data_IF_925061973324
#
_entry.id   IF_925061973324
#
_cell.length_a   1.000
_cell.length_b   1.000
_cell.length_c   1.000
_cell.angle_alpha   90.00
_cell.angle_beta   90.00
_cell.angle_gamma   90.00
#
_symmetry.space_group_name_H-M   'P 1'
#
loop_
_entity.id
_entity.type
_entity.pdbx_description
1 polymer ?
#
# COMPACT_ATOMS: atom_id res chain seq x y z
N UNK A 1 -38.56 -56.68 -51.10
CA UNK A 1 -37.38 -56.00 -51.11
C UNK A 1 -36.87 -55.28 -49.60
N UNK A 2 -35.94 -56.17 -48.72
CA UNK A 2 -35.71 -56.41 -47.43
C UNK A 2 -34.31 -54.90 -47.44
N UNK A 3 -34.50 -54.17 -46.29
CA UNK A 3 -33.47 -53.12 -46.40
C UNK A 3 -32.33 -53.57 -44.83
N UNK A 4 -31.48 -54.48 -45.15
CA UNK A 4 -30.67 -55.01 -44.08
C UNK A 4 -29.67 -53.88 -43.18
N UNK A 5 -30.22 -54.01 -42.46
CA UNK A 5 -29.87 -53.35 -40.90
C UNK A 5 -28.57 -53.58 -40.52
N UNK A 6 -27.55 -53.69 -40.66
CA UNK A 6 -25.89 -54.42 -39.95
C UNK A 6 -26.20 -53.98 -39.00
N UNK A 7 -26.14 -54.75 -37.76
CA UNK A 7 -25.61 -54.02 -36.21
C UNK A 7 -24.68 -54.62 -36.11
N UNK A 8 -23.65 -53.42 -35.60
CA UNK A 8 -22.12 -53.86 -34.59
C UNK A 8 -22.40 -54.72 -33.32
N UNK A 9 -21.77 -55.31 -33.01
CA UNK A 9 -21.77 -56.31 -32.10
C UNK A 9 -20.60 -55.65 -30.80
N UNK A 10 -20.96 -55.26 -29.79
CA UNK A 10 -19.96 -55.40 -28.84
C UNK A 10 -19.69 -56.63 -28.14
N UNK A 11 -18.48 -56.94 -28.09
CA UNK A 11 -17.85 -57.97 -27.88
C UNK A 11 -18.19 -58.87 -26.52
N UNK A 12 -19.34 -58.73 -25.84
CA UNK A 12 -20.26 -59.46 -24.80
C UNK A 12 -21.39 -59.82 -24.79
N UNK A 13 -22.37 -59.20 -26.25
CA UNK A 13 -23.24 -60.35 -26.93
C UNK A 13 -24.58 -59.88 -25.90
N UNK A 14 -24.77 -58.58 -25.21
CA UNK A 14 -26.30 -58.30 -24.85
C UNK A 14 -26.64 -57.31 -25.44
N UNK A 15 -27.99 -57.63 -26.38
CA UNK A 15 -28.65 -56.50 -26.80
C UNK A 15 -29.29 -56.01 -25.76
N UNK A 16 -29.01 -54.39 -25.63
CA UNK A 16 -29.69 -53.65 -25.23
C UNK A 16 -30.88 -53.08 -26.10
N UNK A 17 -32.27 -53.49 -25.67
CA UNK A 17 -33.38 -52.59 -26.00
C UNK A 17 -33.32 -51.28 -24.84
N UNK A 18 -33.27 -50.20 -25.34
CA UNK A 18 -33.48 -49.10 -24.44
C UNK A 18 -35.01 -48.94 -24.25
N UNK A 19 -35.03 -48.83 -22.80
CA UNK A 19 -36.10 -48.80 -22.16
C UNK A 19 -36.89 -47.03 -22.18
N UNK A 20 -37.80 -46.45 -21.90
CA UNK A 20 -38.11 -44.90 -22.26
C UNK A 20 -37.14 -44.48 -21.59
N UNK A 21 -36.50 -45.04 -20.90
CA UNK A 21 -35.49 -44.16 -19.57
C UNK A 21 -34.46 -43.85 -20.39
N UNK A 22 -34.09 -45.09 -20.98
CA UNK A 22 -32.60 -45.13 -21.53
C UNK A 22 -32.64 -44.01 -22.82
N UNK A 23 -33.81 -44.06 -23.90
CA UNK A 23 -33.94 -43.09 -24.83
C UNK A 23 -33.65 -41.64 -24.59
N UNK A 24 -34.67 -41.53 -23.13
CA UNK A 24 -34.19 -39.90 -22.82
C UNK A 24 -32.92 -39.82 -22.36
N UNK A 25 -32.06 -40.72 -21.60
CA UNK A 25 -30.97 -40.42 -21.39
C UNK A 25 -30.10 -40.02 -22.70
N UNK A 26 -30.11 -40.77 -23.49
CA UNK A 26 -29.21 -40.49 -25.24
C UNK A 26 -30.06 -39.56 -25.92
N UNK A 27 -31.25 -39.09 -25.44
CA UNK A 27 -31.93 -38.07 -25.86
C UNK A 27 -31.10 -36.56 -25.99
N UNK A 28 -31.03 -36.88 -24.00
CA UNK A 28 -30.19 -35.63 -23.39
C UNK A 28 -28.63 -35.45 -23.67
N UNK A 29 -28.18 -36.71 -24.34
CA UNK A 29 -26.87 -36.63 -23.96
C UNK A 29 -26.21 -35.61 -25.79
N UNK A 30 -27.07 -36.37 -26.38
CA UNK A 30 -27.54 -35.86 -28.10
C UNK A 30 -27.44 -34.80 -28.09
N UNK A 31 -28.22 -34.32 -27.34
CA UNK A 31 -28.84 -32.63 -27.55
C UNK A 31 -27.80 -31.58 -26.68
N UNK A 32 -26.88 -32.05 -25.92
CA UNK A 32 -25.77 -31.63 -24.90
C UNK A 32 -24.68 -31.65 -26.05
N UNK A 33 -24.89 -32.26 -26.53
CA UNK A 33 -23.28 -32.40 -27.93
C UNK A 33 -23.85 -31.73 -28.87
N UNK A 34 -24.55 -31.37 -29.24
CA UNK A 34 -25.36 -30.83 -30.37
C UNK A 34 -25.37 -29.24 -30.23
N UNK A 35 -25.51 -28.66 -28.34
CA UNK A 35 -25.86 -27.63 -28.19
C UNK A 35 -24.15 -26.82 -28.17
N UNK A 36 -23.15 -27.88 -27.62
CA UNK A 36 -21.79 -27.79 -27.57
C UNK A 36 -21.48 -27.69 -29.04
N UNK A 37 -22.19 -28.63 -30.31
CA UNK A 37 -20.92 -28.11 -31.24
C UNK A 37 -22.42 -27.18 -32.17
N UNK A 38 -22.92 -26.56 -31.88
CA UNK A 38 -24.01 -25.58 -32.56
C UNK A 38 -23.57 -24.22 -32.21
N UNK A 39 -23.51 -23.94 -30.55
CA UNK A 39 -22.39 -23.12 -30.13
C UNK A 39 -21.35 -22.85 -30.99
N UNK A 40 -21.01 -21.76 -31.62
CA UNK A 40 -19.42 -21.30 -32.46
C UNK A 40 -18.60 -21.48 -30.68
N UNK A 41 -17.16 -22.18 -30.63
CA UNK A 41 -16.50 -21.76 -29.58
C UNK A 41 -16.54 -20.42 -28.86
N UNK A 42 -16.71 -20.15 -27.82
CA UNK A 42 -16.32 -18.50 -27.67
C UNK A 42 -15.12 -18.41 -27.29
N UNK A 43 -14.70 -17.89 -28.28
CA UNK A 43 -13.41 -17.11 -28.67
C UNK A 43 -13.70 -15.73 -27.56
N UNK A 44 -13.51 -16.14 -26.64
CA UNK A 44 -13.29 -15.21 -25.87
C UNK A 44 -12.25 -14.59 -25.72
N UNK A 45 -12.21 -13.04 -26.67
CA UNK A 45 -10.74 -12.43 -26.85
C UNK A 45 -10.13 -12.37 -26.11
N UNK A 46 -9.33 -12.95 -25.30
CA UNK A 46 -8.25 -13.18 -23.83
C UNK A 46 -7.39 -11.86 -24.20
N UNK A 47 -8.27 -10.86 -23.24
CA UNK A 47 -7.51 -9.74 -23.04
C UNK A 47 -5.81 -9.61 -23.09
N UNK A 48 -4.75 -9.09 -23.52
CA UNK A 48 -3.83 -9.74 -23.61
C UNK A 48 -2.80 -9.20 -22.16
N UNK A 49 -2.18 -9.64 -21.35
CA UNK A 49 -1.86 -9.28 -20.61
C UNK A 49 -1.28 -7.26 -20.75
N UNK A 50 -1.29 -6.57 -19.54
CA UNK A 50 -0.60 -5.36 -19.98
C UNK A 50 0.37 -4.56 -18.84
N UNK A 51 0.83 -4.68 -18.75
CA UNK A 51 1.70 -3.89 -17.69
C UNK A 51 0.88 -3.04 -16.97
N UNK A 52 0.88 -2.86 -15.68
CA UNK A 52 0.87 -2.09 -14.25
C UNK A 52 1.87 -1.11 -13.88
N UNK A 53 2.13 0.19 -13.84
CA UNK A 53 3.21 0.86 -12.87
C UNK A 53 3.01 2.13 -12.84
N UNK A 54 3.49 2.68 -11.69
CA UNK A 54 3.34 4.36 -11.45
C UNK A 54 3.64 4.90 -12.13
N UNK A 55 3.03 5.46 -12.63
CA UNK A 55 3.72 6.64 -13.64
C UNK A 55 4.43 8.08 -13.47
N UNK A 56 3.86 8.72 -12.13
CA UNK A 56 4.14 9.32 -11.49
C UNK A 56 5.53 9.16 -10.63
N UNK A 57 5.95 7.92 -10.29
CA UNK A 57 7.30 7.78 -9.33
C UNK A 57 8.58 6.80 -11.03
N UNK A 58 8.85 7.73 -11.73
CA UNK A 58 9.92 7.85 -12.35
C UNK A 58 10.98 7.37 -11.70
N UNK A 59 12.24 6.63 -12.50
CA UNK A 59 13.51 6.67 -11.60
C UNK A 59 14.26 7.32 -12.79
N UNK A 60 15.48 7.30 -12.58
CA UNK A 60 16.97 7.68 -13.87
C UNK A 60 17.29 6.71 -14.46
N UNK A 61 17.02 5.18 -13.84
CA UNK A 61 16.75 4.35 -14.66
C UNK A 61 16.41 4.42 -16.25
N UNK A 62 17.59 3.96 -16.87
CA UNK A 62 17.08 4.22 -18.39
C UNK A 62 16.82 2.43 -18.70
N UNK A 63 15.74 2.16 -19.77
CA UNK A 63 14.97 1.21 -19.90
C UNK A 63 15.64 -0.08 -20.82
N UNK A 64 16.69 0.55 -21.78
CA UNK A 64 17.93 -0.01 -22.23
C UNK A 64 18.95 -0.70 -21.91
N UNK A 65 19.16 -0.28 -20.15
CA UNK A 65 19.68 -0.92 -18.85
C UNK A 65 19.20 -2.07 -18.13
N UNK A 66 17.88 -1.73 -18.19
CA UNK A 66 16.89 -2.32 -17.34
C UNK A 66 16.65 -3.93 -18.50
N UNK A 67 16.62 -3.46 -19.73
CA UNK A 67 15.96 -4.91 -20.33
C UNK A 67 17.34 -6.14 -20.40
N UNK A 68 18.84 -5.96 -20.06
CA UNK A 68 19.75 -6.56 -20.09
C UNK A 68 19.12 -7.14 -18.69
N UNK A 69 19.16 -7.08 -17.35
CA UNK A 69 19.59 -7.55 -16.21
C UNK A 69 18.66 -8.80 -15.82
N UNK A 70 17.43 -9.15 -16.40
CA UNK A 70 16.33 -9.89 -15.74
C UNK A 70 16.67 -11.53 -16.32
N UNK A 71 17.52 -11.66 -17.48
CA UNK A 71 18.35 -13.04 -17.69
C UNK A 71 18.38 -13.98 -16.91
N UNK A 72 18.95 -13.62 -16.34
CA UNK A 72 19.36 -14.93 -14.92
C UNK A 72 18.17 -14.86 -13.95
N UNK A 73 17.29 -14.09 -13.91
CA UNK A 73 15.69 -13.83 -13.34
C UNK A 73 14.74 -14.87 -14.08
N UNK A 74 14.74 -14.67 -15.12
CA UNK A 74 13.79 -15.82 -16.06
C UNK A 74 14.60 -17.30 -16.49
N UNK A 75 15.75 -17.45 -16.32
CA UNK A 75 16.27 -18.60 -16.72
C UNK A 75 15.76 -19.35 -14.74
N UNK A 76 15.90 -18.89 -14.02
CA UNK A 76 15.49 -19.18 -12.84
C UNK A 76 14.28 -19.61 -12.32
N UNK A 77 13.00 -19.11 -12.96
CA UNK A 77 11.74 -18.98 -13.32
C UNK A 77 11.65 -20.40 -13.76
N UNK A 78 11.89 -20.13 -15.13
CA UNK A 78 11.73 -21.10 -15.98
C UNK A 78 12.14 -22.53 -15.37
N UNK A 79 13.18 -22.88 -14.17
CA UNK A 79 13.01 -23.89 -13.75
C UNK A 79 12.49 -24.30 -12.46
N UNK A 80 12.17 -23.17 -12.19
CA UNK A 80 10.96 -23.46 -10.83
C UNK A 80 9.81 -22.69 -10.54
N UNK A 81 9.03 -22.86 -11.88
CA UNK A 81 7.71 -22.22 -12.49
C UNK A 81 6.74 -22.13 -11.03
N UNK A 82 6.42 -23.16 -10.24
CA UNK A 82 5.31 -23.10 -9.15
C UNK A 82 5.75 -22.87 -7.73
N UNK A 83 7.42 -22.51 -7.39
CA UNK A 83 7.21 -21.47 -6.45
C UNK A 83 7.44 -20.17 -6.46
N UNK A 84 7.53 -19.30 -5.53
CA UNK A 84 7.11 -17.96 -5.68
C UNK A 84 9.01 -17.45 -5.60
N UNK A 85 9.60 -16.53 -6.34
CA UNK A 85 10.76 -16.18 -6.21
C UNK A 85 11.59 -14.90 -6.17
N UNK A 86 12.04 -14.41 -5.24
CA UNK A 86 12.46 -13.27 -5.13
C UNK A 86 14.33 -13.12 -5.55
N UNK A 87 14.75 -12.05 -6.61
CA UNK A 87 16.10 -12.04 -7.07
C UNK A 87 16.41 -10.68 -7.25
N UNK A 88 17.58 -10.25 -6.41
CA UNK A 88 18.03 -8.95 -6.60
C UNK A 88 19.39 -8.93 -7.20
N UNK A 89 19.23 -8.07 -8.60
CA UNK A 89 20.43 -8.21 -9.15
C UNK A 89 20.64 -6.80 -9.55
N UNK A 90 22.33 -6.50 -9.50
CA UNK A 90 22.65 -5.05 -9.69
C UNK A 90 22.01 -4.60 -11.34
N UNK A 91 22.36 -3.39 -11.25
CA UNK A 91 22.15 -2.78 -12.74
C UNK A 91 23.36 -3.41 -14.06
N UNK A 92 23.67 -3.99 -13.71
CA UNK A 92 24.62 -4.53 -15.09
C UNK A 92 24.22 -6.24 -15.07
N UNK A 93 23.28 -6.43 -14.34
CA UNK A 93 22.67 -7.86 -14.25
C UNK A 93 23.07 -8.99 -13.22
N UNK A 94 24.00 -8.97 -12.91
CA UNK A 94 24.44 -9.60 -11.72
C UNK A 94 23.95 -9.80 -10.44
N UNK A 95 24.15 -10.71 -9.74
CA UNK A 95 23.60 -10.99 -8.82
C UNK A 95 24.17 -10.28 -7.56
N UNK A 96 23.27 -9.98 -6.92
CA UNK A 96 23.66 -8.35 -5.20
C UNK A 96 23.28 -9.91 -3.92
N UNK A 97 22.71 -10.56 -4.53
CA UNK A 97 22.00 -11.63 -3.40
C UNK A 97 22.11 -12.84 -3.62
N UNK A 98 22.16 -14.14 -3.15
CA UNK A 98 21.48 -15.43 -3.20
C UNK A 98 20.04 -15.21 -3.68
N UNK A 99 19.75 -16.35 -4.54
CA UNK A 99 18.47 -16.02 -5.10
C UNK A 99 17.89 -16.79 -3.55
N UNK A 100 16.46 -15.85 -3.38
CA UNK A 100 15.26 -16.68 -2.10
C UNK A 100 14.13 -16.93 -2.23
N UNK A 101 13.85 -18.01 -2.11
CA UNK A 101 12.86 -19.08 -2.46
C UNK A 101 11.43 -17.97 -1.07
N UNK A 102 10.73 -17.01 -1.57
CA UNK A 102 9.88 -16.59 -0.64
C UNK A 102 9.02 -17.56 0.06
N UNK A 103 8.91 -17.62 1.48
CA UNK A 103 8.74 -18.59 2.48
C UNK A 103 7.54 -16.83 2.68
N UNK A 104 6.63 -17.42 2.63
CA UNK A 104 5.27 -15.81 3.17
C UNK A 104 5.58 -14.70 3.17
N UNK A 105 4.83 -13.68 2.43
CA UNK A 105 5.03 -12.18 2.44
C UNK A 105 4.75 -11.69 3.71
N UNK A 106 4.15 -12.37 5.13
CA UNK A 106 3.62 -11.94 6.10
C UNK A 106 4.93 -11.67 7.43
N UNK A 107 5.92 -10.91 6.90
CA UNK A 107 6.76 -9.87 8.22
C UNK A 107 7.91 -9.41 7.36
N UNK A 108 7.81 -8.30 7.78
CA UNK A 108 8.73 -7.36 8.19
C UNK A 108 8.88 -5.87 8.46
N UNK A 109 9.17 -5.01 8.59
CA UNK A 109 9.42 -3.81 9.65
C UNK A 109 10.73 -2.66 9.23
N UNK A 110 10.24 -1.48 8.26
CA UNK A 110 10.96 0.04 8.37
C UNK A 110 12.50 0.03 8.88
N UNK A 111 13.11 0.95 8.34
CA UNK A 111 14.17 1.88 8.60
C UNK A 111 15.91 1.86 7.96
N UNK A 112 16.59 2.54 8.21
CA UNK A 112 16.92 4.30 8.13
C UNK A 112 17.53 4.76 6.70
N UNK A 113 17.93 5.68 6.93
CA UNK A 113 18.98 7.03 5.64
C UNK A 113 20.22 7.69 6.04
N UNK A 114 21.33 7.58 4.99
CA UNK A 114 21.95 8.83 5.29
C UNK A 114 22.53 8.30 3.42
N UNK A 115 23.47 9.28 2.85
CA UNK A 115 23.42 11.02 3.21
C UNK A 115 24.93 11.28 2.10
N UNK A 116 24.08 12.96 1.58
CA UNK A 116 25.38 13.17 0.76
C UNK A 116 25.71 13.66 -0.93
N UNK A 117 25.62 14.20 -1.37
CA UNK A 117 25.82 15.03 -3.40
C UNK A 117 26.91 14.97 -4.02
N UNK A 118 27.14 15.00 -4.74
CA UNK A 118 27.59 15.46 -6.14
C UNK A 118 26.93 15.30 -7.82
N UNK A 119 27.02 16.02 -8.72
CA UNK A 119 26.44 15.93 -9.79
C UNK A 119 27.43 15.68 -10.92
N UNK A 120 26.88 15.28 -11.90
CA UNK A 120 26.98 14.23 -13.15
C UNK A 120 28.02 14.70 -14.29
N UNK A 121 28.35 13.54 -14.64
CA UNK A 121 28.78 13.35 -16.14
C UNK A 121 28.66 12.25 -17.02
N UNK A 122 28.68 11.40 -17.64
CA UNK A 122 27.54 10.88 -18.90
C UNK A 122 27.56 9.24 -18.76
N UNK A 123 26.83 8.27 -19.22
CA UNK A 123 26.35 7.28 -19.16
C UNK A 123 27.09 5.83 -19.11
N UNK A 124 27.40 5.50 -17.92
CA UNK A 124 28.39 4.09 -17.81
C UNK A 124 27.65 2.87 -16.88
N UNK A 125 27.49 2.34 -17.61
CA UNK A 125 26.59 0.84 -16.43
C UNK A 125 27.00 0.87 -15.15
N UNK A 126 28.64 0.97 -14.81
CA UNK A 126 29.49 1.25 -13.60
C UNK A 126 29.04 2.97 -12.49
N UNK A 127 28.57 3.55 -13.42
CA UNK A 127 27.88 4.41 -12.97
C UNK A 127 26.35 4.14 -11.93
N UNK A 128 25.70 3.39 -12.16
CA UNK A 128 24.81 2.89 -11.57
C UNK A 128 25.00 1.34 -10.26
N UNK A 129 25.86 1.38 -10.03
CA UNK A 129 26.57 0.13 -9.03
C UNK A 129 25.59 0.03 -7.80
N UNK A 130 24.97 1.01 -7.20
CA UNK A 130 24.09 1.33 -6.44
C UNK A 130 23.03 0.82 -6.47
N UNK A 131 22.52 1.14 -7.73
CA UNK A 131 21.17 0.43 -7.89
C UNK A 131 20.94 -0.77 -8.22
N UNK A 132 19.72 -1.13 -7.74
CA UNK A 132 19.35 -2.62 -7.57
C UNK A 132 17.64 -2.86 -8.26
N UNK A 133 17.77 -3.92 -8.73
CA UNK A 133 16.54 -4.75 -9.61
C UNK A 133 16.21 -5.58 -8.62
N UNK A 134 14.96 -5.65 -8.04
CA UNK A 134 14.47 -6.52 -7.26
C UNK A 134 13.14 -7.23 -8.16
N UNK A 135 13.53 -8.78 -8.83
CA UNK A 135 12.46 -9.34 -9.59
C UNK A 135 12.06 -9.80 -8.93
N UNK A 136 10.37 -10.04 -8.86
CA UNK A 136 9.22 -11.11 -8.10
C UNK A 136 8.60 -12.02 -9.31
N UNK A 137 8.46 -13.03 -9.09
CA UNK A 137 7.91 -13.83 -9.63
C UNK A 137 6.53 -14.74 -8.44
N UNK A 138 5.18 -14.85 -8.80
CA UNK A 138 4.23 -14.89 -7.90
C UNK A 138 3.55 -15.79 -8.94
N UNK A 139 3.40 -17.58 -8.80
CA UNK A 139 2.69 -18.21 -9.80
C UNK A 139 1.33 -18.48 -9.04
N UNK A 140 0.33 -19.13 -9.75
CA UNK A 140 -0.81 -19.35 -9.81
C UNK A 140 -1.15 -20.37 -10.59
N UNK A 141 -2.28 -21.17 -10.21
CA UNK A 141 -2.80 -22.51 -10.70
C UNK A 141 -3.53 -22.24 -11.87
N UNK A 142 -2.51 -21.87 -13.33
CA UNK A 142 -3.40 -21.59 -14.69
C UNK A 142 -2.64 -21.50 -15.89
N UNK A 143 -2.61 -21.53 -16.33
CA UNK A 143 -1.42 -21.54 -18.13
C UNK A 143 -1.41 -20.17 -18.39
N UNK A 144 0.08 -19.77 -19.11
CA UNK A 144 0.38 -18.93 -19.26
C UNK A 144 0.42 -18.93 -20.05
N UNK A 145 -0.02 -17.14 -20.27
CA UNK A 145 -0.34 -16.54 -21.65
C UNK A 145 1.18 -15.81 -22.26
N UNK A 146 2.16 -15.87 -21.16
CA UNK A 146 3.43 -15.22 -22.16
C UNK A 146 4.43 -15.98 -20.87
N UNK A 147 5.56 -15.87 -21.63
CA UNK A 147 6.95 -16.25 -20.84
C UNK A 147 7.28 -14.94 -20.34
N UNK A 148 8.70 -15.42 -19.45
CA UNK A 148 9.09 -14.39 -18.32
C UNK A 148 9.83 -13.77 -19.15
N UNK A 149 10.64 -13.62 -19.97
CA UNK A 149 11.33 -13.11 -21.01
C UNK A 149 10.41 -11.73 -21.53
N UNK A 150 9.41 -12.45 -22.27
CA UNK A 150 8.21 -11.65 -23.06
C UNK A 150 7.61 -10.64 -22.11
N UNK A 151 7.45 -10.77 -20.91
CA UNK A 151 6.87 -10.20 -20.05
C UNK A 151 7.37 -8.83 -19.58
N UNK A 152 8.64 -9.12 -18.98
CA UNK A 152 9.84 -8.19 -18.36
C UNK A 152 10.05 -7.14 -20.37
N UNK A 153 10.26 -7.82 -21.35
CA UNK A 153 10.50 -7.10 -22.47
C UNK A 153 8.89 -6.29 -22.69
N UNK A 154 7.70 -6.85 -22.61
CA UNK A 154 6.53 -6.13 -22.63
C UNK A 154 6.41 -5.10 -21.89
N UNK A 155 6.84 -4.99 -20.27
CA UNK A 155 7.05 -3.87 -19.36
C UNK A 155 8.03 -2.67 -20.03
N UNK A 156 9.27 -2.98 -20.82
CA UNK A 156 10.14 -2.26 -20.85
C UNK A 156 9.57 -1.48 -22.01
N UNK A 157 9.42 -2.40 -23.39
CA UNK A 157 8.19 -1.35 -24.48
C UNK A 157 6.83 -0.50 -23.98
N UNK A 158 6.76 -0.76 -23.07
CA UNK A 158 5.27 -0.19 -22.56
C UNK A 158 5.43 1.14 -21.75
N UNK A 159 4.33 2.24 -21.53
CA UNK A 159 4.97 3.27 -20.64
C UNK A 159 5.66 2.95 -19.63
N UNK A 160 5.71 1.73 -18.78
CA UNK A 160 6.75 1.73 -17.55
C UNK A 160 8.04 1.87 -18.05
N UNK A 161 8.53 1.90 -18.86
CA UNK A 161 10.10 1.88 -19.87
C UNK A 161 9.91 3.53 -20.43
N UNK A 162 8.93 3.94 -20.38
CA UNK A 162 8.98 5.25 -21.30
C UNK A 162 8.45 6.51 -20.37
N UNK A 163 9.08 6.39 -18.79
CA UNK A 163 8.51 7.66 -18.27
C UNK A 163 9.74 8.46 -17.96
N UNK A 164 9.13 9.49 -17.43
CA UNK A 164 10.19 10.31 -16.75
C UNK A 164 10.71 11.75 -17.82
N UNK A 165 11.06 13.01 -17.30
CA UNK A 165 11.38 13.86 -18.14
C UNK A 165 11.46 13.57 -19.67
N UNK A 166 12.26 12.62 -20.37
CA UNK A 166 12.79 12.13 -20.81
C UNK A 166 12.16 10.82 -21.67
N UNK A 167 11.37 10.44 -20.93
CA UNK A 167 10.69 9.33 -22.08
C UNK A 167 11.53 7.84 -22.21
N UNK A 168 12.71 7.76 -21.34
CA UNK A 168 13.49 6.97 -21.68
C UNK A 168 14.12 6.05 -20.38
N UNK A 169 13.12 6.34 -19.17
CA UNK A 169 13.43 5.54 -17.81
C UNK A 169 12.36 4.47 -17.72
N UNK A 170 12.45 3.78 -16.43
CA UNK A 170 11.88 2.88 -15.83
C UNK A 170 10.74 3.83 -15.16
N UNK A 171 9.51 2.95 -14.79
CA UNK A 171 9.38 3.80 -13.52
C UNK A 171 9.93 2.78 -12.15
N UNK A 172 9.30 3.28 -10.91
CA UNK A 172 10.42 2.55 -9.78
C UNK A 172 9.77 1.14 -9.40
N UNK A 173 8.39 0.99 -10.19
CA UNK A 173 7.69 0.23 -9.67
C UNK A 173 6.78 -0.72 -11.01
N UNK A 174 6.76 -1.78 -11.34
CA UNK A 174 5.12 -2.05 -12.17
C UNK A 174 5.71 -3.81 -12.47
N UNK A 175 4.48 -4.17 -12.87
CA UNK A 175 3.99 -5.33 -12.92
C UNK A 175 3.44 -6.01 -13.74
N UNK A 176 3.50 -6.98 -14.25
CA UNK A 176 2.17 -7.88 -15.57
C UNK A 176 2.01 -9.70 -14.65
N UNK A 177 0.44 -9.29 -14.78
CA UNK A 177 -0.40 -10.71 -14.68
C UNK A 177 -0.25 -11.38 -15.89
N UNK A 178 0.18 -12.91 -16.18
CA UNK A 178 0.09 -13.03 -17.31
C UNK A 178 -0.46 -14.07 -17.20
N UNK A 179 -1.56 -14.62 -16.37
CA UNK A 179 -2.71 -15.44 -16.20
C UNK A 179 -2.16 -16.47 -15.03
N UNK A 180 -0.44 -17.33 -15.22
CA UNK A 180 -0.03 -18.27 -14.35
C UNK A 180 0.20 -17.64 -13.44
N UNK A 181 0.66 -16.05 -13.37
CA UNK A 181 1.16 -15.56 -12.41
C UNK A 181 1.27 -14.53 -12.74
N UNK A 182 2.04 -13.35 -12.06
CA UNK A 182 2.47 -12.28 -11.72
C UNK A 182 4.19 -11.93 -11.94
N UNK A 183 4.83 -11.28 -12.72
CA UNK A 183 6.17 -10.57 -12.83
C UNK A 183 6.26 -9.37 -12.22
N UNK A 184 6.60 -9.03 -11.14
CA UNK A 184 7.05 -7.58 -10.88
C UNK A 184 8.38 -7.23 -10.74
N UNK A 185 8.53 -5.97 -11.05
CA UNK A 185 10.11 -5.19 -10.59
C UNK A 185 9.94 -4.34 -9.54
N UNK A 186 10.45 -4.17 -8.86
CA UNK A 186 11.34 -2.81 -7.97
C UNK A 186 12.60 -2.42 -7.73
N UNK A 187 12.89 -1.28 -8.18
CA UNK A 187 14.43 -0.41 -7.88
C UNK A 187 14.08 0.57 -6.68
N UNK A 188 14.91 -0.05 -5.87
CA UNK A 188 16.06 0.09 -4.92
C UNK A 188 17.32 0.00 -5.30
N UNK A 189 17.86 1.46 -4.55
CA UNK A 189 19.20 1.98 -4.71
C UNK A 189 19.27 3.99 -3.96
N UNK A 190 19.74 4.61 -4.53
CA UNK A 190 20.28 5.79 -4.07
C UNK A 190 18.71 6.91 -4.25
N UNK A 191 18.21 7.93 -3.86
CA UNK A 191 17.44 8.83 -3.47
C UNK A 191 17.62 9.89 -5.34
N UNK A 192 18.72 9.96 -5.52
CA UNK A 192 19.01 10.15 -7.35
C UNK A 192 18.88 9.49 -8.67
N UNK A 193 18.68 8.47 -8.50
CA UNK A 193 18.13 7.13 -9.22
C UNK A 193 16.90 7.34 -9.06
N UNK A 194 16.68 6.65 -7.81
CA UNK A 194 15.22 5.68 -7.04
C UNK A 194 14.63 7.06 -6.00
N UNK A 195 13.68 8.47 -6.82
CA UNK A 195 13.15 9.13 -5.77
C UNK A 195 12.39 7.66 -4.67
N UNK A 196 11.88 8.91 -3.86
CA UNK A 196 11.19 8.02 -2.63
C UNK A 196 9.71 8.45 -3.23
N UNK A 197 8.84 7.36 -2.68
CA UNK A 197 7.44 7.06 -3.23
C UNK A 197 6.74 8.44 -3.36
N UNK A 198 5.99 8.63 -4.40
CA UNK A 198 5.19 10.24 -4.20
C UNK A 198 5.00 10.36 -3.04
N UNK A 199 4.61 11.53 -2.20
CA UNK A 199 3.98 11.80 -0.86
C UNK A 199 2.60 12.13 -0.96
N UNK A 200 1.56 10.91 -1.29
CA UNK A 200 0.26 11.06 -1.68
C UNK A 200 -0.19 11.95 -0.69
N UNK A 201 -0.31 13.28 -1.21
CA UNK A 201 -1.25 14.38 -0.26
C UNK A 201 -2.00 13.72 0.30
N UNK A 202 -2.01 14.07 1.41
CA UNK A 202 -3.13 13.56 2.82
C UNK A 202 -4.51 13.93 2.45
N UNK A 203 -5.66 12.63 2.18
CA UNK A 203 -6.79 13.41 1.60
C UNK A 203 -7.54 13.79 2.53
N UNK A 204 -8.47 15.08 2.18
CA UNK A 204 -9.32 16.19 3.35
C UNK A 204 -9.95 15.47 4.08
N UNK A 205 -9.15 15.67 6.00
CA UNK A 205 -9.64 15.33 7.02
C UNK A 205 -11.20 16.05 7.22
N UNK A 206 -12.02 15.50 7.88
CA UNK A 206 -13.37 16.27 8.20
C UNK A 206 -12.82 16.03 9.57
N UNK A 207 -14.11 17.24 10.18
CA UNK A 207 -13.27 17.61 11.90
C UNK A 207 -14.27 16.88 12.57
N UNK A 208 -13.94 15.44 12.83
CA UNK A 208 -14.50 14.27 13.58
C UNK A 208 -13.41 13.96 14.59
N UNK A 209 -14.08 13.54 15.75
CA UNK A 209 -13.36 13.26 17.17
C UNK A 209 -12.52 12.21 16.66
N UNK A 210 -10.94 12.05 17.05
CA UNK A 210 -10.25 11.07 16.90
C UNK A 210 -10.66 9.97 18.43
N UNK A 211 -10.15 8.99 18.41
CA UNK A 211 -9.82 8.00 19.75
C UNK A 211 -8.64 8.71 20.33
N UNK A 212 -8.37 8.73 21.55
CA UNK A 212 -7.54 9.19 22.47
C UNK A 212 -6.38 8.50 22.00
N UNK A 213 -5.10 9.21 22.15
CA UNK A 213 -3.73 8.50 22.05
C UNK A 213 -3.16 9.11 23.39
N UNK A 214 -2.39 7.77 23.93
CA UNK A 214 -2.08 8.21 25.46
C UNK A 214 -0.50 7.93 25.68
N UNK A 215 -0.01 9.20 26.40
CA UNK A 215 1.71 9.03 26.36
C UNK A 215 1.95 8.16 27.49
N UNK A 216 3.07 7.70 27.35
CA UNK A 216 3.86 6.64 28.28
C UNK A 216 3.91 7.26 29.51
N UNK A 217 4.00 6.61 30.87
CA UNK A 217 4.31 7.31 32.41
C UNK A 217 5.61 8.05 32.38
N UNK A 218 6.65 7.90 31.45
CA UNK A 218 7.56 8.74 31.76
C UNK A 218 8.01 9.18 30.41
N UNK A 219 6.90 9.26 29.32
CA UNK A 219 7.56 10.26 28.49
C UNK A 219 8.18 11.52 28.18
N UNK A 220 8.30 12.62 29.00
CA UNK A 220 8.67 13.80 28.98
C UNK A 220 9.87 13.62 30.38
N UNK A 221 10.18 12.22 30.69
CA UNK A 221 11.08 12.78 31.99
C UNK A 221 9.74 12.35 33.53
N UNK A 222 11.01 12.06 34.44
CA UNK A 222 9.72 11.67 36.12
C UNK A 222 8.85 13.02 36.20
N UNK A 223 7.73 12.82 36.61
CA UNK A 223 6.71 14.00 37.22
C UNK A 223 6.50 13.24 38.36
N UNK A 224 5.95 13.96 39.38
CA UNK A 224 4.92 13.51 40.70
C UNK A 224 3.56 13.36 39.68
N UNK A 225 2.66 12.61 40.40
CA UNK A 225 1.20 12.18 39.32
C UNK A 225 0.21 13.58 39.68
N UNK A 226 -0.30 13.80 38.35
CA UNK A 226 -0.80 15.20 38.51
C UNK A 226 -2.02 15.53 39.30
N UNK A 227 -2.02 16.73 39.71
CA UNK A 227 -3.12 16.41 40.70
C UNK A 227 -4.31 16.77 39.83
N UNK A 228 -5.74 15.80 40.52
CA UNK A 228 -7.07 16.00 40.01
C UNK A 228 -7.64 17.08 39.99
N UNK A 229 -6.91 18.00 40.94
CA UNK A 229 -8.40 19.45 41.39
C UNK A 229 -7.68 20.65 40.64
N UNK A 230 -6.31 20.31 40.65
CA UNK A 230 -5.61 21.09 39.69
C UNK A 230 -5.77 21.68 38.36
N UNK A 231 -5.28 20.18 38.01
CA UNK A 231 -5.94 19.38 36.64
C UNK A 231 -7.54 20.63 35.65
N UNK A 232 -8.68 20.55 36.40
CA UNK A 232 -9.60 20.10 36.73
C UNK A 232 -10.29 21.94 36.86
N UNK A 233 -8.98 22.94 37.57
CA UNK A 233 -8.56 24.38 37.38
C UNK A 233 -8.35 25.01 36.40
N UNK A 234 -6.87 24.11 35.90
CA UNK A 234 -6.44 24.60 34.76
C UNK A 234 -6.71 25.05 33.62
N UNK A 235 -7.27 23.62 32.98
CA UNK A 235 -8.14 23.66 31.93
C UNK A 235 -9.23 24.77 31.28
N UNK A 236 -10.15 25.57 32.18
CA UNK A 236 -10.49 26.69 32.00
C UNK A 236 -9.25 27.82 31.40
N UNK A 237 -8.43 28.57 31.86
CA UNK A 237 -7.23 29.24 31.86
C UNK A 237 -7.04 28.31 30.57
N UNK A 238 -6.69 27.18 30.30
CA UNK A 238 -5.61 26.71 29.36
C UNK A 238 -7.09 26.93 27.98
N UNK A 239 -8.36 27.25 28.29
CA UNK A 239 -9.23 26.88 26.67
C UNK A 239 -9.78 28.38 26.70
N UNK A 240 -9.12 29.60 27.57
CA UNK A 240 -9.94 30.96 27.48
C UNK A 240 -8.81 31.62 26.32
N UNK A 241 -8.08 31.43 25.70
CA UNK A 241 -7.38 32.28 24.48
C UNK A 241 -7.65 31.33 23.11
N UNK A 242 -8.95 30.00 22.95
CA UNK A 242 -9.12 29.40 22.26
C UNK A 242 -10.56 30.12 22.04
N UNK A 243 -11.34 31.64 22.48
CA UNK A 243 -12.99 31.60 22.86
C UNK A 243 -12.96 32.61 21.45
N UNK A 244 -13.72 32.30 20.56
CA UNK A 244 -13.78 33.23 19.78
C UNK A 244 -12.86 33.58 18.47
N UNK A 245 -11.73 32.55 18.76
CA UNK A 245 -10.85 32.57 17.25
C UNK A 245 -11.06 31.74 16.27
N UNK A 246 -10.16 31.38 15.02
CA UNK A 246 -10.32 29.89 14.51
C UNK A 246 -8.96 30.02 14.12
N UNK A 247 -8.73 28.60 13.69
CA UNK A 247 -7.03 27.96 13.34
C UNK A 247 -6.88 27.56 11.98
N UNK A 248 -6.20 27.43 11.64
CA UNK A 248 -6.08 26.97 10.24
C UNK A 248 -4.46 26.65 9.46
N UNK A 249 -3.96 25.62 8.78
CA UNK A 249 -2.53 25.71 8.92
C UNK A 249 -1.43 26.64 8.60
N UNK A 250 -0.59 26.70 9.87
CA UNK A 250 0.39 27.52 9.28
C UNK A 250 0.15 28.77 10.61
N UNK A 251 -0.84 28.69 11.26
CA UNK A 251 -1.16 29.43 12.75
C UNK A 251 -0.36 28.92 13.99
N UNK A 252 -0.09 29.97 14.37
CA UNK A 252 0.98 29.39 15.69
C UNK A 252 -0.11 28.71 16.53
N UNK A 253 0.55 27.60 17.45
CA UNK A 253 -0.44 27.21 18.32
C UNK A 253 -0.68 27.72 20.12
N UNK A 254 -1.80 27.02 20.14
CA UNK A 254 -2.13 27.95 21.63
C UNK A 254 -1.95 27.27 22.68
N UNK A 255 -0.85 27.55 23.56
CA UNK A 255 -0.06 27.09 24.32
C UNK A 255 -0.26 27.64 25.66
N UNK A 256 -0.70 26.93 26.60
CA UNK A 256 -0.79 27.04 27.79
C UNK A 256 0.12 26.36 29.03
N UNK A 257 1.04 26.38 29.77
CA UNK A 257 2.18 25.76 30.58
C UNK A 257 2.37 26.62 31.93
N UNK A 258 2.29 25.63 33.09
CA UNK A 258 2.69 26.40 34.07
C UNK A 258 2.94 25.08 35.38
N UNK A 259 2.93 25.26 36.39
CA UNK A 259 3.63 24.50 37.45
C UNK A 259 2.89 24.34 38.51
N UNK A 260 2.15 23.64 38.70
CA UNK A 260 1.03 23.59 40.20
C UNK A 260 1.68 22.34 41.36
N UNK A 261 0.67 21.95 42.32
CA UNK A 261 0.84 21.13 43.25
C UNK A 261 0.58 19.78 42.49
N UNK A 262 1.88 18.89 42.38
CA UNK A 262 1.65 17.63 41.72
C UNK A 262 2.43 18.05 40.68
N UNK A 263 3.26 18.69 40.00
CA UNK A 263 4.13 18.90 38.75
C UNK A 263 3.72 19.55 37.84
N UNK A 264 4.56 20.02 36.63
CA UNK A 264 4.25 20.67 35.33
C UNK A 264 2.74 20.28 34.66
N UNK A 265 2.65 21.19 34.03
CA UNK A 265 1.38 21.00 33.34
C UNK A 265 1.38 22.13 31.45
N UNK A 266 0.95 20.99 30.77
CA UNK A 266 1.38 21.93 29.46
C UNK A 266 -0.19 21.35 28.68
N UNK A 267 -0.59 22.55 28.21
CA UNK A 267 -1.45 22.24 27.35
C UNK A 267 -1.53 22.93 25.96
N UNK A 268 -1.81 22.06 24.61
CA UNK A 268 -1.58 22.93 23.49
C UNK A 268 -2.53 22.19 22.53
N UNK A 269 -2.92 23.81 21.62
CA UNK A 269 -3.92 23.30 21.10
C UNK A 269 -3.20 23.79 19.93
N UNK A 270 -3.10 22.74 18.46
CA UNK A 270 -1.93 22.82 17.38
C UNK A 270 -2.70 22.53 16.22
N UNK A 271 -2.61 23.48 14.81
CA UNK A 271 -3.08 22.74 13.42
C UNK A 271 -1.93 21.77 13.40
N UNK A 272 -1.92 20.52 12.80
CA UNK A 272 -1.38 19.11 12.14
C UNK A 272 -0.62 19.79 11.03
N UNK A 273 0.47 20.14 11.18
CA UNK A 273 1.66 19.74 9.83
C UNK A 273 0.91 18.91 8.74
N UNK A 274 0.79 19.56 7.75
CA UNK A 274 0.93 19.03 6.23
C UNK A 274 -1.02 18.62 6.19
N UNK A 275 -1.68 18.59 7.08
CA UNK A 275 -3.00 18.36 7.38
C UNK A 275 -4.50 18.86 6.58
N UNK A 276 -4.13 18.65 5.76
CA UNK A 276 -5.73 19.38 4.62
C UNK A 276 -6.87 18.81 5.39
N UNK A 277 -7.92 19.67 5.57
CA UNK A 277 -9.15 19.53 6.41
C UNK A 277 -10.34 19.72 5.40
N UNK A 278 -11.42 19.01 5.28
CA UNK A 278 -12.59 19.32 4.76
C UNK A 278 -13.27 20.78 5.21
N UNK A 279 -12.94 21.54 5.60
CA UNK A 279 -13.53 23.23 5.88
C UNK A 279 -11.78 23.65 6.42
N UNK A 280 -12.09 25.05 6.02
CA UNK A 280 -10.96 26.20 5.82
C UNK A 280 -10.33 26.16 7.28
N UNK A 281 -11.10 26.16 7.98
CA UNK A 281 -10.36 26.36 9.62
C UNK A 281 -11.38 26.25 10.31
N UNK A 282 -10.89 26.02 11.84
CA UNK A 282 -11.86 25.37 12.78
C UNK A 282 -11.85 26.67 14.17
N UNK A 283 -12.89 26.50 14.78
CA UNK A 283 -12.49 27.28 16.54
C UNK A 283 -12.15 25.92 17.08
N UNK A 284 -10.90 26.35 17.58
CA UNK A 284 -10.36 25.66 18.70
C UNK A 284 -11.02 25.36 20.05
N UNK A 285 -11.87 26.07 20.16
CA UNK A 285 -12.91 26.13 21.40
C UNK A 285 -14.49 25.02 21.02
N UNK A 286 -14.65 25.12 20.14
CA UNK A 286 -15.55 24.24 19.85
C UNK A 286 -15.11 23.54 18.08
N UNK A 287 -14.48 22.64 18.22
CA UNK A 287 -14.04 22.09 16.76
C UNK A 287 -14.61 21.02 16.28
N UNK A 288 -16.15 20.89 16.53
CA UNK A 288 -16.87 20.03 15.43
C UNK A 288 -17.91 20.88 15.29
N UNK A 289 -17.58 21.23 13.78
CA UNK A 289 -18.87 22.10 13.30
C UNK A 289 -20.67 21.57 13.75
N UNK A 290 -21.25 22.26 14.32
CA UNK A 290 -22.91 21.58 14.61
C UNK A 290 -22.45 20.35 15.88
N UNK A 291 -21.84 20.20 16.46
CA UNK A 291 -21.89 19.40 17.31
C UNK A 291 -21.11 19.98 18.65
N UNK A 292 -22.07 20.75 19.60
CA UNK A 292 -21.49 21.61 20.57
C UNK A 292 -21.14 20.50 22.06
N UNK A 293 -21.27 19.35 21.59
CA UNK A 293 -21.02 18.34 22.88
C UNK A 293 -19.58 18.20 22.98
N UNK A 294 -18.58 18.58 21.91
CA UNK A 294 -17.53 18.69 21.99
C UNK A 294 -16.32 19.82 21.82
N UNK A 295 -16.17 20.25 23.09
CA UNK A 295 -15.72 21.52 23.72
C UNK A 295 -14.11 21.47 23.82
N UNK A 296 -13.43 22.48 24.15
CA UNK A 296 -11.76 22.20 24.55
C UNK A 296 -11.61 21.99 26.10
N UNK A 297 -12.66 22.23 26.64
CA UNK A 297 -12.43 22.04 28.12
C UNK A 297 -13.00 20.57 28.60
N UNK A 298 -13.41 20.25 27.86
CA UNK A 298 -14.10 18.81 27.73
C UNK A 298 -12.68 17.67 26.94
N UNK A 299 -11.97 18.07 25.79
CA UNK A 299 -10.66 17.61 25.35
C UNK A 299 -9.81 17.07 26.05
N UNK A 300 -9.54 18.50 27.16
CA UNK A 300 -8.33 18.64 27.85
C UNK A 300 -9.04 17.70 28.93
N UNK A 301 -9.84 17.99 29.80
CA UNK A 301 -10.15 16.89 30.65
C UNK A 301 -10.75 15.46 30.48
N UNK A 302 -10.85 14.78 29.25
CA UNK A 302 -10.66 13.44 29.20
C UNK A 302 -9.09 13.35 28.49
N UNK A 303 -8.64 13.85 28.11
CA UNK A 303 -6.87 13.62 27.82
C UNK A 303 -6.00 13.38 28.78
N UNK A 304 -6.40 13.92 30.15
CA UNK A 304 -6.26 13.21 31.54
C UNK A 304 -6.45 12.25 31.93
N UNK A 305 -7.92 11.84 31.70
CA UNK A 305 -9.09 11.11 32.50
C UNK A 305 -8.98 10.00 32.04
N UNK A 306 -8.68 9.97 30.60
CA UNK A 306 -9.00 8.45 29.83
C UNK A 306 -7.16 7.55 29.64
N UNK A 307 -6.59 8.39 30.22
CA UNK A 307 -5.33 7.67 30.21
C UNK A 307 -4.61 7.34 31.77
N UNK A 308 -4.84 6.09 31.41
CA UNK A 308 -3.98 5.76 32.90
C UNK A 308 -2.85 5.39 32.91
N UNK A 309 -1.76 6.27 33.37
CA UNK A 309 -0.19 6.97 33.05
C UNK A 309 0.18 7.82 33.69
N UNK A 310 -0.13 7.91 35.19
CA UNK A 310 0.10 8.83 36.48
C UNK A 310 -0.42 10.16 36.06
N UNK A 311 -0.76 10.57 35.11
CA UNK A 311 -1.71 11.35 34.48
C UNK A 311 -0.22 12.01 33.54
N UNK A 312 0.34 11.67 33.08
CA UNK A 312 1.63 12.11 31.95
C UNK A 312 0.23 12.80 30.95
N UNK A 313 -0.82 12.29 30.56
CA UNK A 313 -1.67 12.76 29.61
C UNK A 313 -2.39 11.97 28.46
N UNK A 314 -2.38 12.94 27.32
CA UNK A 314 -2.27 12.24 25.79
C UNK A 314 -3.23 13.46 25.03
N UNK A 315 -3.50 12.86 24.17
CA UNK A 315 -3.91 14.09 23.32
C UNK A 315 -5.41 13.43 22.63
N UNK A 316 -5.92 14.10 21.95
CA UNK A 316 -6.92 14.03 20.86
C UNK A 316 -6.62 15.03 19.60
N UNK A 317 -7.24 14.18 18.03
CA UNK A 317 -7.47 15.08 17.06
C UNK A 317 -8.66 15.38 16.63
N UNK A 318 -8.87 16.33 16.34
CA UNK A 318 -10.53 16.71 15.90
C UNK A 318 -10.06 17.22 14.01
N UNK A 319 -10.12 16.30 12.96
CA UNK A 319 -9.81 16.57 11.72
C UNK A 319 -8.51 17.17 11.96
N UNK A 320 -8.11 18.32 11.87
CA UNK A 320 -6.65 18.72 12.04
C UNK A 320 -6.55 19.40 13.31
N UNK A 321 -7.09 19.85 13.89
CA UNK A 321 -6.56 20.19 15.38
C UNK A 321 -5.78 19.22 16.00
N UNK A 322 -5.21 19.36 16.47
CA UNK A 322 -4.57 18.29 17.76
C UNK A 322 -4.66 19.33 19.52
N UNK A 323 -5.10 18.96 20.33
CA UNK A 323 -5.45 18.79 21.77
C UNK A 323 -4.75 18.05 22.46
N UNK A 324 -3.49 18.69 23.48
CA UNK A 324 -2.50 17.85 23.55
C UNK A 324 -2.24 18.29 25.30
N UNK A 325 -2.60 17.36 26.37
CA UNK A 325 -2.27 17.65 27.35
C UNK A 325 -1.29 16.76 28.01
N UNK A 326 0.03 17.35 28.39
CA UNK A 326 1.60 16.75 29.32
C UNK A 326 1.60 17.34 30.31
N UNK A 327 2.25 15.90 31.28
CA UNK A 327 2.65 16.83 32.45
C UNK A 327 3.97 16.52 32.39
N UNK A 328 4.53 17.63 31.64
CA UNK A 328 5.93 17.91 31.07
C UNK A 328 6.52 19.22 31.47
N UNK A 329 7.81 19.45 31.94
CA UNK A 329 8.45 20.85 32.33
C UNK A 329 8.45 21.92 30.89
N UNK A 330 8.16 23.18 31.59
CA UNK A 330 8.25 24.50 30.51
C UNK A 330 9.22 24.31 29.56
N UNK A 331 9.33 24.56 28.28
CA UNK A 331 10.65 24.45 27.07
C UNK A 331 11.45 25.55 27.42
#
# INVERSE_FOLDING_TARGET
MEVIQKRVPDGIGKVFHPNELGQGIIATHAILALYQALEPPKVCKMKEPKPTCNMDWASELPFNVFDKTYANFCKRVEAMDHLPLELKVNSDGSNASPAIVVQDPSNYPWWPLFGFQKRTPPPNPAAFDDAHIIFEWLPRPRPCKMSCKNALSTITASPCGHTGSQMNTMAVYGEIDVGCGVYRYKLDGPKDVVPPPPEKEPDPVKPELSKIHCYKTNEFGKHDDVNPLWQRMLISPACKPAKGKTMREGDDPIVYDTTGKGGPYYYEIKWKHKCKSTVKELDPYHPVPGDKSVVCEKLFYRAYKECDNGGTGGSFDVGCLRYDFAAMPKK
#
